data_IF_883482151143
#
_entry.id   IF_883482151143
#
_cell.length_a   1.000
_cell.length_b   1.000
_cell.length_c   1.000
_cell.angle_alpha   90.00
_cell.angle_beta   90.00
_cell.angle_gamma   90.00
#
_symmetry.space_group_name_H-M   'P 1'
#
loop_
_entity.id
_entity.type
_entity.pdbx_description
1 polymer ?
#
# COMPACT_ATOMS: atom_id res chain seq x y z
N UNK A 1 7.39 -6.14 -9.01
CA UNK A 1 7.25 -5.25 -7.44
C UNK A 1 5.46 -4.98 -7.94
N UNK A 2 4.70 -5.51 -6.91
CA UNK A 2 3.13 -5.25 -7.12
C UNK A 2 2.59 -4.08 -6.43
N UNK A 3 2.14 -2.80 -7.00
CA UNK A 3 1.60 -1.92 -5.73
C UNK A 3 0.29 -1.79 -5.57
N UNK A 4 -0.40 -2.11 -4.13
CA UNK A 4 -1.43 -2.13 -3.95
C UNK A 4 -1.92 -1.21 -3.18
N UNK A 5 -2.64 -0.42 -3.76
CA UNK A 5 -3.31 1.18 -2.97
C UNK A 5 -4.09 0.90 -2.60
N UNK A 6 -4.87 1.13 -0.71
CA UNK A 6 -6.21 1.01 -0.67
C UNK A 6 -7.01 2.80 -0.04
N UNK A 7 -7.76 3.05 -0.80
CA UNK A 7 -8.43 4.20 -0.36
C UNK A 7 -9.12 4.18 0.98
N UNK A 8 -9.37 5.04 2.18
CA UNK A 8 -9.39 5.32 3.42
C UNK A 8 -10.72 5.51 3.67
N UNK A 9 -11.12 6.45 2.47
CA UNK A 9 -12.27 7.47 2.87
C UNK A 9 -13.63 6.33 2.63
N UNK A 10 -14.70 6.24 3.02
CA UNK A 10 -15.90 5.39 2.72
C UNK A 10 -17.24 6.28 2.39
N UNK A 11 -17.96 5.98 1.63
CA UNK A 11 -19.30 6.55 1.18
C UNK A 11 -19.24 7.07 -0.12
N UNK A 12 -20.13 7.14 -0.92
CA UNK A 12 -20.22 7.36 -2.60
C UNK A 12 -19.10 8.34 -3.01
N UNK A 13 -19.36 9.73 -1.91
CA UNK A 13 -18.44 10.93 -1.95
C UNK A 13 -16.71 10.14 -2.18
N UNK A 14 -16.16 9.52 -0.85
CA UNK A 14 -15.02 8.95 -1.18
C UNK A 14 -14.83 7.44 -2.36
N UNK A 15 -15.49 6.97 -3.06
CA UNK A 15 -15.48 6.33 -4.49
C UNK A 15 -15.24 7.40 -5.46
N UNK A 16 -15.92 8.21 -5.51
CA UNK A 16 -15.95 9.27 -6.67
C UNK A 16 -14.42 9.78 -6.64
N UNK A 17 -14.26 10.35 -5.40
CA UNK A 17 -13.20 10.87 -5.13
C UNK A 17 -11.73 9.95 -5.57
N UNK A 18 -11.54 8.53 -5.19
CA UNK A 18 -11.04 7.74 -5.58
C UNK A 18 -10.90 7.30 -6.71
N UNK A 19 -12.25 6.90 -8.09
CA UNK A 19 -12.05 6.79 -8.86
C UNK A 19 -11.43 7.77 -9.61
N UNK A 20 -12.02 9.02 -9.61
CA UNK A 20 -11.24 9.59 -10.26
C UNK A 20 -9.67 10.37 -10.37
N UNK A 21 -9.29 10.03 -9.09
CA UNK A 21 -7.70 9.91 -8.61
C UNK A 21 -6.90 9.05 -9.54
N UNK A 22 -7.59 8.07 -9.84
CA UNK A 22 -6.80 6.86 -10.07
C UNK A 22 -7.26 7.08 -11.95
N UNK A 23 -7.94 7.38 -12.67
CA UNK A 23 -7.73 8.05 -13.83
C UNK A 23 -7.50 8.85 -14.25
N UNK A 24 -7.28 9.99 -13.20
CA UNK A 24 -6.13 11.13 -13.60
C UNK A 24 -4.63 10.82 -13.85
N UNK A 25 -4.41 10.25 -12.67
CA UNK A 25 -2.89 9.73 -12.31
C UNK A 25 -2.44 8.52 -13.28
N UNK A 26 -3.74 7.58 -13.97
CA UNK A 26 -3.70 6.75 -14.91
C UNK A 26 -2.77 5.51 -14.12
N UNK A 27 -3.36 5.44 -13.10
CA UNK A 27 -2.66 3.83 -12.22
C UNK A 27 -3.39 3.02 -12.30
N UNK A 28 -3.60 2.65 -13.80
CA UNK A 28 -3.80 1.59 -14.26
C UNK A 28 -3.18 0.08 -14.20
N UNK A 29 -1.87 0.14 -13.69
CA UNK A 29 -1.21 -0.95 -13.18
C UNK A 29 -0.85 -1.42 -11.94
N UNK A 30 -1.60 -0.57 -10.76
CA UNK A 30 -1.74 -1.04 -9.67
C UNK A 30 -2.65 -1.61 -9.12
N UNK A 31 -2.86 -1.87 -7.99
CA UNK A 31 -4.41 -3.15 -7.49
C UNK A 31 -5.09 -1.73 -6.77
N UNK A 32 -5.82 -1.06 -7.32
CA UNK A 32 -6.47 0.05 -6.25
C UNK A 32 -7.45 -0.58 -6.01
N UNK A 33 -7.67 -0.41 -4.60
CA UNK A 33 -8.71 -1.42 -3.16
C UNK A 33 -9.35 0.03 -2.69
N UNK A 34 -10.46 0.21 -2.54
CA UNK A 34 -11.89 0.41 -2.02
C UNK A 34 -12.19 -0.42 -1.21
N UNK A 35 -12.48 -0.14 0.76
CA UNK A 35 -13.25 -0.98 1.35
C UNK A 35 -14.35 0.12 1.81
N UNK A 36 -15.70 -0.03 1.35
CA UNK A 36 -16.51 1.26 1.88
C UNK A 36 -17.41 0.29 3.35
N UNK A 37 -17.61 -0.57 3.51
CA UNK A 37 -17.93 -1.13 4.26
C UNK A 37 -17.27 -2.31 5.63
N UNK A 38 -16.14 -2.52 5.47
CA UNK A 38 -15.42 -3.11 5.96
C UNK A 38 -13.87 -2.72 6.63
N UNK A 39 -13.75 -2.06 7.54
CA UNK A 39 -12.76 -1.95 7.96
C UNK A 39 -11.45 -2.43 8.73
N UNK A 40 -11.53 -3.60 9.35
CA UNK A 40 -10.70 -4.76 9.65
C UNK A 40 -9.54 -4.42 9.25
N UNK A 41 -9.66 -4.26 7.74
CA UNK A 41 -8.32 -3.98 7.69
C UNK A 41 -7.52 -2.60 7.57
N UNK A 42 -8.47 -1.46 8.69
CA UNK A 42 -7.14 -1.03 9.86
C UNK A 42 -6.47 -1.23 10.86
N UNK A 43 -7.24 -2.14 11.25
CA UNK A 43 -6.62 -2.44 12.47
C UNK A 43 -5.67 -3.82 12.30
N UNK A 44 -5.82 -4.64 11.31
CA UNK A 44 -5.06 -6.16 11.33
C UNK A 44 -3.99 -5.16 10.56
N UNK A 45 -3.86 -3.87 9.66
CA UNK A 45 -2.45 -3.31 9.45
C UNK A 45 -2.21 -2.30 10.58
N UNK A 46 -2.86 -2.13 11.12
CA UNK A 46 -2.18 -0.89 12.62
C UNK A 46 -2.42 0.49 11.45
N UNK A 47 -3.53 0.69 10.70
CA UNK A 47 -3.19 2.06 10.18
C UNK A 47 -3.97 3.20 10.93
N UNK A 48 -3.33 3.47 11.41
CA UNK A 48 -3.91 5.28 12.33
C UNK A 48 -3.57 6.49 11.37
N UNK A 49 -3.31 6.84 10.52
CA UNK A 49 -2.78 7.62 9.53
C UNK A 49 -2.34 7.45 8.21
N UNK A 50 -2.77 8.37 7.38
CA UNK A 50 -2.69 8.07 5.92
C UNK A 50 -1.91 9.53 5.27
N UNK A 51 -0.69 9.27 4.36
CA UNK A 51 -0.09 7.66 4.17
C UNK A 51 0.67 6.90 4.88
N UNK A 52 0.40 5.72 4.51
CA UNK A 52 0.83 4.59 5.57
C UNK A 52 1.88 3.85 4.68
N UNK A 53 2.70 3.56 4.32
CA UNK A 53 3.18 2.34 3.31
C UNK A 53 4.23 1.00 4.21
N UNK A 54 3.72 -0.25 3.21
CA UNK A 54 4.17 -1.36 4.02
C UNK A 54 5.18 -1.80 3.09
N UNK A 55 5.78 -2.55 3.46
CA UNK A 55 6.58 -3.53 2.08
C UNK A 55 6.74 -5.30 2.69
N UNK A 56 6.33 -5.93 2.01
CA UNK A 56 5.72 -7.13 1.86
C UNK A 56 6.46 -8.06 1.26
N UNK A 57 6.86 -9.03 2.05
CA UNK A 57 7.87 -10.00 0.83
C UNK A 57 6.84 -10.98 0.17
N UNK A 58 7.45 -12.15 -0.64
CA UNK A 58 6.47 -13.15 -0.81
C UNK A 58 5.47 -13.89 -0.29
N UNK A 59 6.03 -14.53 1.05
CA UNK A 59 4.73 -14.62 1.78
C UNK A 59 4.10 -13.88 2.07
N UNK A 60 4.19 -12.48 2.11
CA UNK A 60 3.29 -11.29 2.42
C UNK A 60 2.92 -11.15 4.11
N UNK A 61 4.85 -11.32 4.53
CA UNK A 61 4.93 -11.09 5.39
C UNK A 61 5.38 -9.46 5.61
N UNK A 62 5.41 -8.68 6.35
CA UNK A 62 5.48 -6.93 6.55
C UNK A 62 7.19 -7.31 6.94
N UNK A 63 7.39 -6.59 5.99
CA UNK A 63 9.60 -6.16 6.24
C UNK A 63 9.77 -5.00 6.72
N UNK A 64 8.86 -4.00 6.32
CA UNK A 64 8.97 -2.72 6.81
C UNK A 64 7.38 -2.37 6.73
N UNK A 65 7.69 -1.57 7.80
CA UNK A 65 6.19 -0.66 7.88
C UNK A 65 6.54 0.63 8.23
N UNK A 66 5.51 1.90 7.72
CA UNK A 66 5.29 3.24 8.55
C UNK A 66 7.09 3.88 7.78
N UNK A 67 6.97 3.21 6.64
CA UNK A 67 7.90 4.06 5.97
C UNK A 67 8.01 5.18 4.43
N UNK A 68 8.75 6.21 4.31
CA UNK A 68 8.93 7.21 3.50
C UNK A 68 9.03 6.75 2.19
N UNK A 69 8.37 7.28 0.99
CA UNK A 69 8.46 6.89 -0.41
C UNK A 69 9.80 6.73 -0.93
N UNK A 70 10.92 7.87 -0.33
CA UNK A 70 12.19 7.54 -0.52
C UNK A 70 13.19 6.15 0.11
N UNK A 71 12.31 5.73 1.44
CA UNK A 71 13.31 4.29 1.56
C UNK A 71 12.84 3.38 0.75
N UNK A 72 11.96 3.20 0.05
CA UNK A 72 11.93 1.85 -0.06
C UNK A 72 12.62 1.03 -1.26
N UNK A 73 13.40 2.01 -2.07
CA UNK A 73 14.26 1.58 -3.02
C UNK A 73 15.80 0.51 -2.24
N UNK A 74 15.70 1.23 -1.44
CA UNK A 74 16.96 1.13 0.05
C UNK A 74 16.41 -0.22 0.62
N UNK A 75 15.58 -0.38 1.47
CA UNK A 75 15.21 -1.32 1.96
C UNK A 75 14.60 -2.49 0.91
N UNK A 76 14.37 -3.08 -0.20
CA UNK A 76 13.83 -3.26 -1.03
C UNK A 76 15.84 -4.28 -1.67
N UNK A 77 16.53 -3.39 -2.03
CA UNK A 77 18.07 -3.27 -2.27
C UNK A 77 18.48 -4.15 -1.22
N UNK A 78 18.13 -3.67 0.07
CA UNK A 78 19.00 -4.34 1.67
C UNK A 78 18.07 -6.27 1.42
N UNK A 79 16.66 -5.96 1.10
CA UNK A 79 16.25 -7.34 1.26
C UNK A 79 16.40 -8.51 -0.01
N UNK A 80 16.86 -7.96 -0.85
CA UNK A 80 17.41 -8.86 -1.80
C UNK A 80 19.20 -9.07 -1.98
N UNK A 81 19.96 -8.27 -1.19
CA UNK A 81 21.29 -8.64 -0.75
C UNK A 81 21.14 -9.66 0.20
N UNK A 82 20.53 -9.40 0.87
CA UNK A 82 20.28 -10.83 2.44
C UNK A 82 20.12 -11.85 2.10
N UNK A 83 19.54 -11.77 1.05
CA UNK A 83 18.65 -13.27 0.28
C UNK A 83 19.80 -13.74 -0.58
N UNK A 84 20.99 -12.82 -1.08
CA UNK A 84 21.87 -13.36 -1.98
C UNK A 84 23.21 -14.17 -0.73
N UNK A 85 23.18 -13.47 -0.02
CA UNK A 85 24.36 -13.80 0.88
C UNK A 85 23.79 -15.43 1.51
N UNK A 86 22.51 -15.75 1.84
CA UNK A 86 21.84 -17.21 1.94
C UNK A 86 21.61 -18.19 0.81
#
# INVERSE_FOLDING_TARGET
IEVIAVHTLGGREGKQKWVKFVNEHKLYNWINCWSPYDYQYKTKYDVYASPTIYLLNKNKEIIAKRIGVEQIEEIIEFEKNKKAKN
#
